data_IF_795382782278
#
_entry.id   IF_795382782278
#
_cell.length_a   1.000
_cell.length_b   1.000
_cell.length_c   1.000
_cell.angle_alpha   90.00
_cell.angle_beta   90.00
_cell.angle_gamma   90.00
#
_symmetry.space_group_name_H-M   'P 1'
#
loop_
_entity.id
_entity.type
_entity.pdbx_description
1 polymer ?
#
# COMPACT_ATOMS: atom_id res chain seq x y z
N UNK A 1 3.25 -51.65 3.75
CA UNK A 1 2.58 -50.50 4.51
C UNK A 1 2.32 -49.73 3.21
N UNK A 2 0.55 -49.84 3.08
CA UNK A 2 0.17 -48.95 2.09
C UNK A 2 0.02 -47.53 2.49
N UNK A 3 0.73 -46.51 1.30
CA UNK A 3 0.64 -45.07 2.13
C UNK A 3 -1.11 -45.01 1.46
N UNK A 4 -1.73 -44.98 2.50
CA UNK A 4 -3.30 -44.38 2.63
C UNK A 4 -3.28 -43.12 1.91
N UNK A 5 -3.85 -42.39 0.94
CA UNK A 5 -3.14 -41.04 0.33
C UNK A 5 -4.40 -39.85 1.37
N UNK A 6 -3.64 -38.94 1.80
CA UNK A 6 -5.16 -38.00 2.64
C UNK A 6 -6.43 -37.92 2.91
N UNK A 7 -6.43 -37.90 1.40
CA UNK A 7 -8.17 -38.13 1.46
C UNK A 7 -8.98 -39.26 1.57
N UNK A 8 -8.15 -40.30 1.40
CA UNK A 8 -8.80 -41.56 1.85
C UNK A 8 -8.49 -41.66 3.48
N UNK A 9 -7.48 -40.85 4.33
CA UNK A 9 -7.74 -41.02 5.46
C UNK A 9 -8.88 -40.17 5.89
N UNK A 10 -8.99 -38.67 5.04
CA UNK A 10 -10.11 -37.97 6.12
C UNK A 10 -11.48 -38.55 5.51
N UNK A 11 -11.60 -39.31 4.68
CA UNK A 11 -13.46 -39.95 4.63
C UNK A 11 -13.06 -41.09 5.37
N UNK A 12 -12.10 -41.70 5.83
CA UNK A 12 -12.49 -42.97 6.90
C UNK A 12 -12.36 -42.40 7.97
N UNK A 13 -11.54 -41.43 8.49
CA UNK A 13 -11.94 -40.23 9.52
C UNK A 13 -13.37 -40.02 9.55
N UNK A 14 -13.86 -39.63 8.77
CA UNK A 14 -15.26 -38.92 8.84
C UNK A 14 -15.77 -39.78 8.65
N UNK A 15 -15.73 -41.14 8.31
CA UNK A 15 -16.34 -42.49 8.25
C UNK A 15 -16.90 -43.43 10.26
N UNK A 16 -14.94 -43.03 10.22
CA UNK A 16 -15.04 -43.59 11.91
C UNK A 16 -15.61 -42.93 12.96
N UNK A 17 -15.81 -41.22 12.59
CA UNK A 17 -17.04 -40.09 13.64
C UNK A 17 -17.90 -40.26 13.48
N UNK A 18 -18.31 -40.78 11.89
CA UNK A 18 -20.01 -40.85 11.87
C UNK A 18 -20.41 -42.38 12.63
N UNK A 19 -19.86 -43.14 12.43
CA UNK A 19 -19.75 -44.70 13.08
C UNK A 19 -19.84 -44.50 14.80
N UNK A 20 -18.70 -43.83 15.14
CA UNK A 20 -18.61 -43.34 16.84
C UNK A 20 -19.81 -42.32 17.04
N UNK A 21 -20.65 -41.12 16.73
CA UNK A 21 -21.30 -40.63 16.42
C UNK A 21 -22.96 -41.36 16.57
N UNK A 22 -23.17 -42.23 15.80
CA UNK A 22 -24.46 -42.51 14.99
C UNK A 22 -24.57 -44.28 15.58
N UNK A 23 -23.40 -44.75 16.14
CA UNK A 23 -23.88 -46.01 16.56
C UNK A 23 -24.44 -46.89 17.03
N UNK A 24 -25.96 -47.14 17.18
CA UNK A 24 -27.03 -47.43 18.30
C UNK A 24 -26.81 -48.87 17.87
N UNK A 25 -26.03 -49.56 18.92
CA UNK A 25 -26.17 -51.40 18.67
C UNK A 25 -27.07 -51.60 19.35
N UNK A 26 -28.02 -50.84 19.95
CA UNK A 26 -29.01 -51.80 20.63
C UNK A 26 -30.64 -51.29 19.27
N UNK A 27 -30.73 -50.59 18.62
CA UNK A 27 -31.62 -50.01 17.85
C UNK A 27 -31.08 -50.73 16.89
N UNK A 28 -30.19 -51.32 16.15
CA UNK A 28 -29.37 -52.35 14.97
C UNK A 28 -29.65 -53.68 15.44
N UNK A 29 -29.63 -54.13 16.85
CA UNK A 29 -30.07 -55.36 17.32
C UNK A 29 -31.39 -55.57 17.14
N UNK A 30 -32.30 -54.80 17.61
CA UNK A 30 -34.16 -54.86 17.69
C UNK A 30 -34.65 -54.97 16.22
N UNK A 31 -33.73 -54.18 14.80
CA UNK A 31 -33.61 -54.65 13.60
C UNK A 31 -33.52 -55.74 13.23
N UNK A 32 -32.35 -56.15 13.51
CA UNK A 32 -32.05 -57.68 13.01
C UNK A 32 -33.07 -58.66 13.40
N UNK A 33 -33.00 -58.18 15.17
CA UNK A 33 -34.63 -59.06 15.72
C UNK A 33 -35.96 -59.22 14.43
N UNK A 34 -36.19 -57.98 14.30
CA UNK A 34 -37.51 -57.73 13.03
C UNK A 34 -37.38 -58.32 11.95
N UNK A 35 -36.17 -58.08 11.38
CA UNK A 35 -36.25 -58.98 9.88
C UNK A 35 -35.84 -60.15 10.18
N UNK A 36 -35.77 -60.94 11.24
CA UNK A 36 -35.63 -62.43 11.82
C UNK A 36 -36.66 -62.67 11.57
N UNK A 37 -37.42 -62.49 12.52
CA UNK A 37 -39.30 -62.50 12.65
C UNK A 37 -39.53 -62.80 11.89
N UNK A 38 -39.95 -61.66 10.67
CA UNK A 38 -40.88 -61.53 9.22
C UNK A 38 -40.16 -62.78 8.25
N UNK A 39 -38.63 -63.12 8.27
CA UNK A 39 -38.20 -63.83 7.44
C UNK A 39 -38.67 -65.14 7.61
N UNK A 40 -39.12 -65.46 9.19
CA UNK A 40 -39.15 -67.20 9.30
C UNK A 40 -40.89 -66.71 9.50
N UNK A 41 -41.94 -65.55 9.72
CA UNK A 41 -42.87 -65.91 9.09
C UNK A 41 -43.71 -65.89 8.12
N UNK A 42 -42.65 -65.19 7.02
CA UNK A 42 -42.59 -65.60 5.57
C UNK A 42 -42.44 -66.90 5.26
N UNK A 43 -41.05 -67.98 6.03
CA UNK A 43 -41.76 -68.81 5.83
C UNK A 43 -41.86 -70.21 6.30
N UNK A 44 -42.82 -69.63 7.49
CA UNK A 44 -44.08 -70.97 7.86
C UNK A 44 -45.03 -70.41 6.88
N UNK A 45 -45.48 -68.94 6.50
CA UNK A 45 -46.32 -69.28 5.87
C UNK A 45 -46.45 -69.72 4.48
N UNK A 46 -44.97 -70.16 4.34
CA UNK A 46 -44.96 -71.03 2.57
C UNK A 46 -45.13 -72.35 2.75
N UNK A 47 -44.41 -72.64 4.27
CA UNK A 47 -44.96 -74.14 4.51
C UNK A 47 -45.72 -74.62 4.85
N UNK A 48 -46.48 -73.49 5.35
CA UNK A 48 -48.66 -74.15 5.43
C UNK A 48 -49.10 -74.12 4.08
N UNK A 49 -48.60 -73.24 3.40
CA UNK A 49 -48.89 -73.55 1.53
C UNK A 49 -48.75 -74.92 1.18
N UNK A 50 -47.34 -75.79 1.65
CA UNK A 50 -47.34 -76.87 1.45
C UNK A 50 -47.12 -78.24 1.84
N UNK A 51 -48.11 -78.09 3.35
CA UNK A 51 -49.30 -78.47 3.40
C UNK A 51 -48.53 -79.03 5.23
N UNK A 52 -47.25 -78.78 5.96
CA UNK A 52 -46.76 -79.34 7.19
C UNK A 52 -45.44 -78.37 7.73
N UNK A 53 -45.25 -77.92 8.42
CA UNK A 53 -44.42 -76.62 8.90
C UNK A 53 -43.58 -77.67 9.45
N UNK A 54 -42.44 -77.43 8.83
CA UNK A 54 -40.87 -77.82 9.15
C UNK A 54 -40.75 -77.73 11.08
N UNK A 55 -39.95 -78.79 12.14
CA UNK A 55 -40.18 -78.67 13.69
C UNK A 55 -38.65 -77.42 13.72
N UNK A 56 -37.15 -77.48 12.72
CA UNK A 56 -36.69 -76.42 12.84
C UNK A 56 -37.25 -75.02 12.73
N UNK A 57 -37.92 -74.85 11.67
CA UNK A 57 -39.01 -73.53 11.82
C UNK A 57 -39.59 -73.14 12.95
N UNK A 58 -40.45 -74.07 13.87
CA UNK A 58 -41.07 -74.14 15.16
C UNK A 58 -40.17 -73.82 16.07
N UNK A 59 -39.04 -74.25 16.36
CA UNK A 59 -37.82 -74.67 17.47
C UNK A 59 -37.60 -72.88 17.24
N UNK A 60 -37.21 -72.56 16.11
CA UNK A 60 -36.34 -70.97 15.84
C UNK A 60 -37.66 -69.98 15.87
N UNK A 61 -38.98 -69.82 15.89
CA UNK A 61 -39.66 -69.50 16.37
C UNK A 61 -39.89 -69.02 18.04
N UNK A 62 -39.65 -70.43 18.49
CA UNK A 62 -39.65 -70.23 20.34
C UNK A 62 -38.42 -69.36 20.78
N UNK A 63 -37.37 -69.24 19.69
CA UNK A 63 -35.92 -68.70 20.50
C UNK A 63 -36.14 -67.71 19.98
N UNK A 64 -36.70 -67.04 18.73
CA UNK A 64 -37.08 -65.49 18.53
C UNK A 64 -38.40 -64.97 19.49
N UNK A 65 -39.17 -66.03 20.31
CA UNK A 65 -40.49 -65.28 21.00
C UNK A 65 -39.79 -65.52 22.58
N UNK A 66 -38.75 -66.19 22.52
CA UNK A 66 -37.46 -65.41 23.85
C UNK A 66 -37.13 -64.66 23.86
N UNK A 67 -36.53 -64.33 22.53
CA UNK A 67 -35.81 -62.70 22.45
C UNK A 67 -36.22 -61.55 22.18
N UNK A 68 -37.81 -62.05 21.79
CA UNK A 68 -38.34 -60.78 22.02
C UNK A 68 -39.23 -60.50 23.33
N UNK A 69 -39.55 -61.55 24.43
CA UNK A 69 -39.44 -60.73 25.61
C UNK A 69 -38.13 -59.99 26.07
N UNK A 70 -37.21 -60.31 25.69
CA UNK A 70 -35.77 -59.51 26.20
C UNK A 70 -35.88 -57.93 25.53
N UNK A 71 -36.34 -57.90 24.07
CA UNK A 71 -36.50 -56.48 23.60
C UNK A 71 -37.59 -55.90 23.65
N UNK A 72 -38.29 -56.58 24.35
CA UNK A 72 -39.58 -55.69 24.50
C UNK A 72 -39.16 -54.91 26.30
N UNK A 73 -38.37 -55.27 27.02
CA UNK A 73 -38.00 -54.67 27.89
C UNK A 73 -36.65 -53.61 27.73
N UNK A 74 -35.99 -53.85 26.76
CA UNK A 74 -34.80 -53.38 26.87
C UNK A 74 -34.60 -52.56 25.86
N UNK A 75 -35.42 -52.26 24.61
CA UNK A 75 -36.00 -51.05 23.31
C UNK A 75 -36.44 -50.00 23.99
N UNK A 76 -37.74 -49.88 24.83
CA UNK A 76 -38.32 -49.08 25.51
C UNK A 76 -37.42 -48.30 26.19
N UNK A 77 -36.66 -48.95 27.41
CA UNK A 77 -35.84 -48.37 28.39
C UNK A 77 -34.90 -47.77 27.48
N UNK A 78 -34.28 -48.34 26.39
CA UNK A 78 -33.24 -47.80 25.20
C UNK A 78 -33.87 -46.28 25.17
N UNK A 79 -35.07 -46.23 24.41
CA UNK A 79 -35.84 -45.18 24.05
C UNK A 79 -36.16 -43.85 25.11
N UNK A 80 -36.18 -44.41 26.56
CA UNK A 80 -36.65 -43.20 27.37
C UNK A 80 -35.32 -42.87 27.87
N UNK A 81 -34.08 -43.25 27.73
CA UNK A 81 -33.00 -43.13 27.73
C UNK A 81 -32.84 -41.53 26.88
N UNK A 82 -33.20 -42.17 25.37
CA UNK A 82 -32.68 -41.54 24.62
C UNK A 82 -33.55 -40.08 24.90
N UNK A 83 -35.12 -39.96 25.21
CA UNK A 83 -35.77 -38.86 25.45
C UNK A 83 -35.34 -38.09 26.73
N UNK A 84 -34.80 -38.70 27.83
CA UNK A 84 -34.08 -38.37 28.72
C UNK A 84 -32.91 -37.44 28.78
N UNK A 85 -32.32 -37.97 27.68
CA UNK A 85 -31.21 -37.19 27.25
C UNK A 85 -31.37 -36.20 26.51
N UNK A 86 -32.52 -35.85 25.35
CA UNK A 86 -33.15 -34.75 24.79
C UNK A 86 -33.62 -33.37 26.07
N UNK A 87 -34.52 -34.42 27.26
CA UNK A 87 -34.93 -33.35 27.74
C UNK A 87 -33.67 -32.51 28.96
N UNK A 88 -32.80 -33.76 28.72
CA UNK A 88 -31.43 -33.42 29.88
C UNK A 88 -30.48 -31.82 29.10
N UNK A 89 -30.41 -32.18 27.59
CA UNK A 89 -29.76 -31.06 26.91
C UNK A 89 -31.18 -29.77 27.09
N UNK A 90 -32.28 -29.97 26.81
CA UNK A 90 -33.04 -28.92 26.41
C UNK A 90 -33.24 -28.28 28.15
N UNK A 91 -32.61 -28.97 29.09
CA UNK A 91 -32.52 -28.26 30.66
C UNK A 91 -31.41 -27.67 30.76
N UNK A 92 -30.21 -28.35 30.66
CA UNK A 92 -28.89 -28.04 31.30
C UNK A 92 -28.55 -27.19 30.23
N UNK A 93 -28.48 -25.74 30.36
CA UNK A 93 -27.28 -24.64 29.68
C UNK A 93 -26.47 -24.77 30.59
N UNK A 94 -25.29 -25.40 30.39
CA UNK A 94 -23.93 -25.51 31.08
C UNK A 94 -23.86 -23.82 31.75
N UNK A 95 -23.25 -24.18 32.70
CA UNK A 95 -22.88 -22.77 33.42
C UNK A 95 -21.68 -21.90 33.05
N UNK A 96 -20.99 -23.19 32.49
CA UNK A 96 -19.50 -22.28 31.82
C UNK A 96 -19.92 -21.68 30.58
N UNK A 97 -21.17 -22.03 29.90
CA UNK A 97 -21.57 -21.04 28.76
C UNK A 97 -22.32 -19.61 29.45
N UNK A 98 -23.18 -19.92 30.26
CA UNK A 98 -23.52 -18.76 30.52
C UNK A 98 -22.63 -17.37 31.49
N UNK A 99 -21.49 -18.33 31.89
CA UNK A 99 -20.75 -17.30 32.46
C UNK A 99 -19.54 -17.13 30.98
N UNK A 100 -19.60 -17.29 30.20
CA UNK A 100 -18.50 -17.20 28.99
C UNK A 100 -19.49 -15.88 27.73
N UNK A 101 -20.87 -16.25 28.17
CA UNK A 101 -21.40 -15.35 27.38
C UNK A 101 -21.52 -13.81 28.29
N UNK A 102 -21.69 -13.94 29.74
CA UNK A 102 -21.31 -12.71 30.28
C UNK A 102 -19.75 -11.95 30.11
N UNK A 103 -19.07 -13.13 30.40
CA UNK A 103 -17.76 -12.69 30.14
C UNK A 103 -17.80 -11.73 28.36
N UNK A 104 -17.94 -12.37 27.66
CA UNK A 104 -17.95 -11.88 25.81
C UNK A 104 -18.70 -10.49 26.10
N UNK A 105 -19.74 -10.19 26.57
CA UNK A 105 -20.61 -8.95 26.43
C UNK A 105 -19.79 -7.78 27.50
N UNK A 106 -19.25 -8.34 28.49
CA UNK A 106 -17.86 -7.34 29.31
C UNK A 106 -17.23 -6.74 28.80
N UNK A 107 -16.28 -8.02 27.69
CA UNK A 107 -15.25 -7.53 26.99
C UNK A 107 -15.70 -6.97 25.59
N UNK A 108 -16.92 -7.21 25.42
CA UNK A 108 -17.21 -6.39 24.07
C UNK A 108 -17.19 -4.92 24.25
N UNK A 109 -18.13 -4.80 25.81
CA UNK A 109 -18.41 -3.43 26.14
C UNK A 109 -16.84 -2.48 26.39
N UNK A 110 -15.50 -3.07 27.01
CA UNK A 110 -14.39 -2.57 27.07
C UNK A 110 -13.60 -2.01 25.68
N UNK A 111 -14.09 -3.09 25.34
CA UNK A 111 -13.82 -2.78 23.69
C UNK A 111 -13.88 -1.58 23.02
N UNK A 112 -15.45 -1.78 23.17
CA UNK A 112 -16.03 -0.50 23.11
C UNK A 112 -15.79 1.31 23.33
N UNK A 113 -15.22 1.14 24.73
CA UNK A 113 -15.13 2.23 25.64
C UNK A 113 -13.34 2.41 25.16
N UNK A 114 -12.37 1.32 24.89
CA UNK A 114 -11.10 1.79 24.58
C UNK A 114 -11.10 2.14 23.18
N UNK A 115 -12.06 1.78 22.09
CA UNK A 115 -11.86 2.33 20.93
C UNK A 115 -12.31 4.13 20.74
N UNK A 116 -13.55 4.36 21.93
CA UNK A 116 -13.90 5.60 22.22
C UNK A 116 -12.95 6.43 22.81
N UNK A 117 -12.20 5.58 23.66
CA UNK A 117 -10.90 6.73 24.72
C UNK A 117 -9.84 6.91 23.20
N UNK A 118 -9.44 6.21 22.44
CA UNK A 118 -8.40 6.41 21.02
C UNK A 118 -8.91 7.23 20.34
N UNK A 119 -9.97 6.95 19.93
CA UNK A 119 -10.52 8.11 19.12
C UNK A 119 -10.32 9.54 19.51
N UNK A 120 -10.78 9.62 20.95
CA UNK A 120 -10.46 11.04 21.99
C UNK A 120 -9.02 11.45 22.07
N UNK A 121 -7.84 10.32 22.34
CA UNK A 121 -6.66 10.14 22.33
C UNK A 121 -6.07 10.71 20.77
N UNK A 122 -6.87 10.62 19.82
CA UNK A 122 -6.08 10.94 18.64
C UNK A 122 -6.77 12.06 17.88
N UNK A 123 -8.13 12.53 18.48
CA UNK A 123 -8.84 13.70 17.80
C UNK A 123 -8.64 15.20 18.56
N UNK A 124 -8.04 14.48 19.69
CA UNK A 124 -8.53 16.21 20.68
C UNK A 124 -6.98 16.02 21.38
N UNK A 125 -6.61 15.00 22.23
CA UNK A 125 -5.06 14.80 22.38
C UNK A 125 -3.76 14.92 21.70
N UNK A 126 -3.46 14.26 20.61
CA UNK A 126 -2.97 14.15 19.62
C UNK A 126 -2.64 15.55 19.68
N UNK A 127 -3.47 16.36 18.58
CA UNK A 127 -2.99 17.84 18.41
C UNK A 127 -2.89 19.07 19.22
N UNK A 128 -3.21 18.63 20.15
CA UNK A 128 -2.69 19.56 21.47
C UNK A 128 -0.99 19.14 22.18
N UNK A 129 -0.86 17.97 21.89
CA UNK A 129 0.70 17.62 22.22
C UNK A 129 1.15 17.84 21.06
N UNK A 130 1.12 17.78 19.68
CA UNK A 130 2.27 18.77 18.99
C UNK A 130 1.73 20.29 18.92
N UNK A 131 0.61 20.64 19.21
CA UNK A 131 0.60 22.42 19.60
C UNK A 131 1.65 23.20 20.49
N UNK A 132 1.60 21.78 21.95
CA UNK A 132 2.71 22.15 22.69
C UNK A 132 4.24 21.65 22.15
N UNK A 133 4.55 20.96 21.44
CA UNK A 133 5.99 20.58 20.87
C UNK A 133 6.06 21.79 20.12
N UNK A 134 5.50 22.51 18.93
CA UNK A 134 5.55 23.52 18.42
C UNK A 134 6.04 24.66 19.29
N UNK A 135 5.23 25.41 20.31
CA UNK A 135 5.78 25.92 21.34
C UNK A 135 6.63 25.91 22.21
N UNK A 136 7.12 24.79 22.68
CA UNK A 136 8.58 24.02 23.03
C UNK A 136 9.52 24.07 22.04
N UNK A 137 9.21 23.72 21.18
CA UNK A 137 10.45 24.29 19.72
C UNK A 137 10.45 25.65 19.34
N UNK A 138 9.41 26.59 19.54
CA UNK A 138 9.73 27.85 18.82
C UNK A 138 10.52 28.54 20.72
N UNK A 139 10.31 28.23 22.09
CA UNK A 139 10.97 28.71 23.26
C UNK A 139 11.89 28.20 23.08
N UNK A 140 13.01 27.00 22.46
CA UNK A 140 14.07 26.52 22.66
C UNK A 140 14.63 27.26 21.37
N UNK A 141 13.94 27.67 20.61
CA UNK A 141 14.68 28.04 18.96
C UNK A 141 14.89 29.51 19.50
N UNK A 142 13.97 30.19 20.42
CA UNK A 142 14.41 31.88 21.18
C UNK A 142 15.37 31.64 21.52
N UNK A 143 16.19 30.34 22.19
CA UNK A 143 17.13 30.39 23.09
C UNK A 143 18.54 30.13 21.85
N UNK A 144 18.31 29.20 21.13
CA UNK A 144 19.44 28.76 20.26
C UNK A 144 19.13 29.73 19.03
N UNK A 145 19.69 30.93 18.99
CA UNK A 145 19.68 31.92 18.16
C UNK A 145 20.83 31.92 17.06
N UNK A 146 20.89 30.73 16.90
CA UNK A 146 22.37 30.53 15.33
C UNK A 146 21.53 29.67 14.40
N UNK A 147 20.65 30.56 13.39
CA UNK A 147 20.51 30.47 12.11
C UNK A 147 19.49 29.54 11.15
N UNK A 148 18.92 28.55 12.41
CA UNK A 148 18.48 27.43 11.66
C UNK A 148 16.82 27.49 11.65
N UNK A 149 16.37 28.27 10.56
CA UNK A 149 14.45 27.90 10.83
C UNK A 149 13.85 26.92 11.15
N UNK A 150 12.76 26.68 12.05
CA UNK A 150 11.74 26.07 12.11
C UNK A 150 11.83 24.81 11.21
N UNK A 151 11.90 23.73 10.83
CA UNK A 151 11.56 22.59 9.75
C UNK A 151 9.94 22.16 9.99
N UNK A 152 9.15 22.57 8.81
CA UNK A 152 8.34 22.26 9.33
C UNK A 152 8.16 20.76 8.89
N UNK A 153 8.65 19.62 8.64
CA UNK A 153 9.15 19.21 7.78
C UNK A 153 9.39 18.35 9.61
N UNK A 154 8.19 17.15 9.99
CA UNK A 154 8.74 16.11 10.97
C UNK A 154 9.19 14.68 10.37
N UNK A 155 10.24 14.45 10.58
CA UNK A 155 10.83 13.17 10.21
C UNK A 155 10.26 12.20 11.43
N UNK A 156 9.02 11.39 10.58
CA UNK A 156 7.98 10.72 11.38
C UNK A 156 8.43 9.21 10.42
N UNK A 157 8.77 7.88 10.96
CA UNK A 157 8.67 7.02 10.52
C UNK A 157 7.01 6.16 11.03
N UNK A 158 5.97 7.47 11.06
CA UNK A 158 4.54 6.93 11.61
C UNK A 158 3.54 7.31 10.09
N UNK A 159 2.57 6.57 9.89
CA UNK A 159 1.87 7.02 8.73
C UNK A 159 0.85 8.30 8.63
N UNK A 160 0.87 8.79 7.50
CA UNK A 160 0.42 10.00 7.67
C UNK A 160 -1.25 10.29 8.07
N UNK A 161 -0.99 11.28 9.35
CA UNK A 161 -2.34 11.99 9.93
C UNK A 161 -2.83 13.25 8.85
N UNK A 162 -4.19 12.99 8.59
CA UNK A 162 -4.47 14.15 8.06
C UNK A 162 -5.09 15.06 8.32
N UNK A 163 -5.10 15.13 9.62
CA UNK A 163 -5.11 16.20 10.62
C UNK A 163 -4.32 16.53 11.07
N UNK A 164 -3.10 16.51 10.68
CA UNK A 164 -1.56 16.90 11.22
C UNK A 164 -1.46 18.24 11.00
N UNK A 165 -0.67 18.57 11.54
CA UNK A 165 -0.34 20.36 10.94
C UNK A 165 1.27 20.44 10.48
N UNK A 166 1.76 19.19 10.29
CA UNK A 166 3.09 18.75 9.85
C UNK A 166 3.31 18.42 8.80
N UNK A 167 3.59 18.91 7.87
CA UNK A 167 3.91 18.11 6.15
C UNK A 167 4.71 16.56 6.24
N UNK A 168 3.65 16.33 5.53
CA UNK A 168 4.37 14.78 5.49
C UNK A 168 5.59 14.46 4.78
N UNK A 169 6.78 13.37 5.25
CA UNK A 169 7.92 13.90 5.10
C UNK A 169 7.73 12.66 3.72
N UNK A 170 7.11 12.29 3.12
CA UNK A 170 6.97 11.18 2.29
C UNK A 170 6.48 11.91 0.82
N UNK A 171 5.95 12.86 1.15
CA UNK A 171 5.66 14.11 0.07
C UNK A 171 6.66 14.84 -0.26
N UNK A 172 7.85 14.87 0.50
CA UNK A 172 9.43 15.66 0.51
C UNK A 172 9.76 14.98 -0.56
N UNK A 173 10.05 13.62 -0.79
CA UNK A 173 10.56 12.95 -1.06
C UNK A 173 10.74 12.21 -2.83
N UNK A 174 11.45 12.89 -3.38
CA UNK A 174 11.47 13.03 -4.87
C UNK A 174 12.77 11.57 -5.41
N UNK A 175 12.31 11.21 -6.66
CA UNK A 175 12.82 10.43 -7.27
C UNK A 175 13.93 11.22 -8.36
N UNK A 176 15.01 11.04 -8.16
CA UNK A 176 15.80 11.35 -9.00
C UNK A 176 15.78 11.17 -10.42
N UNK A 177 15.36 10.27 -10.77
CA UNK A 177 15.04 9.71 -12.35
C UNK A 177 13.79 11.12 -12.96
N UNK A 178 12.76 11.14 -11.90
CA UNK A 178 11.44 11.88 -12.10
C UNK A 178 11.94 13.79 -12.31
N UNK A 179 12.92 14.07 -11.38
CA UNK A 179 13.40 15.44 -11.22
C UNK A 179 14.30 15.55 -12.68
N UNK A 180 15.11 14.73 -13.11
CA UNK A 180 15.76 14.62 -14.66
C UNK A 180 14.64 14.96 -15.62
N UNK A 181 13.63 14.58 -15.64
CA UNK A 181 12.61 13.95 -16.85
C UNK A 181 11.73 15.32 -16.95
N UNK A 182 11.48 15.69 -16.06
CA UNK A 182 11.01 17.32 -15.72
C UNK A 182 12.19 18.53 -16.50
N UNK A 183 13.51 18.25 -16.23
CA UNK A 183 14.28 18.90 -16.90
C UNK A 183 14.63 18.68 -18.53
N UNK A 184 14.18 17.69 -18.68
CA UNK A 184 14.69 17.16 -20.52
C UNK A 184 13.84 18.08 -21.09
N UNK A 185 12.50 18.78 -20.56
CA UNK A 185 11.19 19.84 -21.68
C UNK A 185 12.23 20.80 -21.56
N UNK A 186 12.52 20.95 -20.11
CA UNK A 186 13.31 22.47 -19.81
C UNK A 186 14.66 22.97 -21.17
N UNK A 187 15.20 21.44 -21.10
CA UNK A 187 16.72 21.17 -21.84
C UNK A 187 16.34 21.47 -23.50
N UNK A 188 15.13 20.91 -23.87
CA UNK A 188 14.97 20.78 -25.15
C UNK A 188 14.01 22.09 -25.46
N UNK A 189 13.34 23.20 -24.10
CA UNK A 189 12.86 24.38 -24.68
C UNK A 189 14.09 24.90 -24.96
N UNK A 190 15.46 25.51 -24.00
CA UNK A 190 16.58 26.01 -24.33
C UNK A 190 17.13 25.59 -25.37
N UNK A 191 16.95 23.99 -26.08
CA UNK A 191 17.86 23.99 -27.23
C UNK A 191 17.20 25.00 -28.14
N UNK A 192 15.84 25.16 -28.39
CA UNK A 192 15.25 25.51 -29.72
C UNK A 192 15.28 26.78 -28.96
N UNK A 193 15.88 27.72 -28.24
CA UNK A 193 16.04 29.20 -27.39
C UNK A 193 17.26 29.11 -28.71
N UNK A 194 17.32 30.02 -29.54
CA UNK A 194 18.68 30.32 -30.47
C UNK A 194 19.55 31.19 -29.34
N UNK A 195 19.98 30.71 -28.83
CA UNK A 195 21.66 31.05 -27.86
C UNK A 195 22.10 31.84 -28.69
N UNK A 196 23.10 32.80 -27.82
CA UNK A 196 23.84 33.85 -28.31
C UNK A 196 25.17 33.19 -29.00
N UNK A 197 25.45 32.09 -29.18
CA UNK A 197 26.79 31.23 -30.03
C UNK A 197 26.14 30.72 -31.11
N UNK A 198 25.04 30.60 -31.68
CA UNK A 198 24.35 30.73 -33.11
C UNK A 198 24.96 31.73 -34.50
N UNK A 199 25.32 32.83 -34.00
CA UNK A 199 25.53 34.13 -34.70
C UNK A 199 27.05 34.13 -35.31
N UNK A 200 27.64 33.10 -34.96
CA UNK A 200 28.89 33.03 -35.50
C UNK A 200 29.53 31.91 -36.19
N UNK A 201 28.83 31.08 -36.93
CA UNK A 201 29.56 30.34 -38.15
C UNK A 201 29.38 31.37 -39.51
N UNK A 202 30.42 32.21 -40.02
CA UNK A 202 30.71 32.58 -41.21
C UNK A 202 30.87 31.42 -42.49
N UNK A 203 30.93 31.44 -43.33
CA UNK A 203 30.73 30.54 -44.68
C UNK A 203 32.08 30.45 -44.75
N UNK A 204 32.57 29.09 -43.87
CA UNK A 204 33.54 28.58 -44.34
C UNK A 204 33.31 26.61 -44.00
N UNK A 205 34.19 26.13 -44.92
CA UNK A 205 33.97 24.51 -45.19
C UNK A 205 34.37 23.44 -44.00
N UNK A 206 33.57 22.67 -43.41
CA UNK A 206 33.21 21.50 -43.22
C UNK A 206 32.48 21.23 -42.00
N UNK A 207 31.90 19.95 -41.92
CA UNK A 207 30.88 19.73 -40.83
C UNK A 207 31.47 18.35 -39.99
N UNK A 208 32.07 18.61 -39.07
CA UNK A 208 32.44 17.94 -38.07
C UNK A 208 31.85 17.91 -36.84
N UNK A 209 30.63 16.96 -37.04
CA UNK A 209 29.31 16.63 -36.00
C UNK A 209 30.06 16.31 -34.76
N UNK A 210 30.54 17.28 -34.28
CA UNK A 210 30.68 17.56 -32.79
C UNK A 210 29.50 18.13 -32.12
N UNK A 211 28.55 17.63 -31.17
CA UNK A 211 27.41 18.09 -30.40
C UNK A 211 27.74 19.20 -29.90
N UNK A 212 27.52 20.00 -30.25
CA UNK A 212 27.51 21.63 -29.96
C UNK A 212 26.53 21.89 -28.62
N UNK A 213 27.75 21.72 -27.68
CA UNK A 213 27.54 21.90 -26.05
C UNK A 213 26.91 23.37 -26.25
N UNK A 214 25.28 23.15 -25.99
CA UNK A 214 25.14 24.71 -25.42
C UNK A 214 26.03 24.85 -23.81
N UNK A 215 26.24 26.31 -23.82
CA UNK A 215 26.77 26.52 -22.53
C UNK A 215 26.59 26.44 -21.11
N UNK A 216 25.20 25.91 -21.19
CA UNK A 216 24.27 25.73 -19.79
C UNK A 216 23.94 24.08 -19.88
N UNK A 217 24.71 23.37 -19.28
CA UNK A 217 24.55 22.07 -19.26
C UNK A 217 23.30 21.76 -17.78
N UNK A 218 22.24 21.81 -17.79
CA UNK A 218 21.25 22.20 -17.19
C UNK A 218 21.25 20.89 -16.42
N UNK A 219 21.61 19.73 -16.37
CA UNK A 219 21.50 18.58 -15.82
C UNK A 219 22.88 18.43 -14.86
N UNK A 220 23.99 19.01 -15.09
CA UNK A 220 24.66 19.13 -14.29
C UNK A 220 24.98 20.49 -13.68
N UNK A 221 24.29 21.42 -13.46
CA UNK A 221 24.16 22.12 -12.60
C UNK A 221 23.04 21.99 -11.96
N UNK A 222 21.71 21.36 -12.60
CA UNK A 222 21.11 20.73 -11.17
C UNK A 222 21.81 19.97 -10.14
N UNK A 223 22.47 18.79 -10.61
CA UNK A 223 23.17 17.94 -9.36
C UNK A 223 24.17 18.87 -8.67
N UNK A 224 24.56 19.84 -8.93
CA UNK A 224 25.22 21.00 -8.49
C UNK A 224 24.76 21.82 -7.32
N UNK A 225 23.58 21.89 -7.73
CA UNK A 225 22.87 22.84 -6.37
C UNK A 225 22.12 21.65 -5.99
N UNK A 226 22.22 20.24 -6.12
CA UNK A 226 21.08 20.05 -5.69
C UNK A 226 22.68 18.79 -4.18
N UNK A 227 23.51 19.29 -4.72
CA UNK A 227 24.82 19.03 -4.06
C UNK A 227 25.62 20.11 -2.98
N UNK A 228 24.82 21.52 -3.21
CA UNK A 228 25.08 22.77 -2.43
C UNK A 228 24.08 23.41 -1.67
N UNK A 229 22.79 23.07 -1.69
CA UNK A 229 21.66 23.36 -1.34
C UNK A 229 21.14 22.89 -0.38
N UNK A 230 21.29 23.60 1.22
CA UNK A 230 20.69 22.98 2.07
C UNK A 230 19.45 22.61 2.53
N UNK A 231 18.59 22.38 1.59
CA UNK A 231 17.37 22.54 1.22
C UNK A 231 17.03 20.76 1.10
N UNK A 232 17.79 20.81 -0.35
CA UNK A 232 18.24 18.78 -0.91
C UNK A 232 18.97 18.02 0.34
N UNK A 233 18.62 16.87 0.90
CA UNK A 233 19.26 15.98 1.53
C UNK A 233 19.13 14.33 0.69
N UNK A 234 20.33 14.49 0.04
CA UNK A 234 20.36 12.72 -0.09
C UNK A 234 20.12 11.68 1.06
N UNK A 235 18.96 11.22 0.47
CA UNK A 235 19.09 9.67 1.17
C UNK A 235 19.51 8.45 1.01
N UNK A 236 19.62 8.47 -0.58
CA UNK A 236 19.74 7.35 -1.24
C UNK A 236 20.48 8.10 -2.38
N UNK A 237 21.21 7.07 -3.60
CA UNK A 237 21.93 7.44 -4.54
C UNK A 237 20.55 7.42 -5.72
N UNK A 238 19.54 7.06 -5.73
CA UNK A 238 18.21 7.28 -6.37
C UNK A 238 17.33 8.66 -5.69
N UNK A 239 17.69 8.99 -4.29
CA UNK A 239 16.34 10.03 -3.77
C UNK A 239 16.77 10.78 -3.05
N UNK A 240 16.11 11.72 -3.27
CA UNK A 240 16.30 12.72 -2.44
C UNK A 240 15.12 13.95 -1.64
N UNK A 241 15.57 14.03 -0.19
CA UNK A 241 14.37 14.90 0.14
C UNK A 241 14.66 16.49 0.01
N UNK A 242 13.82 16.82 0.02
CA UNK A 242 14.00 18.48 -0.27
C UNK A 242 12.73 19.30 1.26
N UNK A 243 13.34 20.17 1.39
CA UNK A 243 13.22 20.82 2.44
C UNK A 243 12.72 22.55 2.46
N UNK A 244 11.40 22.78 1.72
CA UNK A 244 11.73 24.32 1.33
C UNK A 244 12.21 25.10 2.10
N UNK A 245 11.92 25.07 3.24
CA UNK A 245 12.02 25.69 5.07
C UNK A 245 13.35 26.15 5.27
N UNK A 246 14.64 25.41 4.09
CA UNK A 246 15.99 25.15 4.30
C UNK A 246 16.31 26.11 3.11
N UNK A 247 15.54 26.58 2.25
CA UNK A 247 15.78 26.50 1.28
C UNK A 247 16.48 28.32 1.31
N UNK A 248 17.51 28.89 0.75
CA UNK A 248 18.03 30.23 0.88
C UNK A 248 17.57 31.23 -0.09
N UNK A 249 16.38 30.73 -0.60
CA UNK A 249 16.16 31.21 -2.04
C UNK A 249 14.66 31.92 -1.87
N UNK A 250 14.21 31.52 -0.61
CA UNK A 250 12.52 32.00 -0.75
C UNK A 250 12.31 33.57 -0.47
N UNK A 251 11.64 33.56 -0.95
CA UNK A 251 11.31 35.01 -1.48
C UNK A 251 10.68 35.78 0.35
N UNK A 252 10.57 36.99 0.47
CA UNK A 252 10.70 37.69 1.80
C UNK A 252 8.88 37.54 1.87
N UNK A 253 8.20 37.21 0.96
CA UNK A 253 6.88 37.51 0.88
C UNK A 253 5.91 35.70 0.59
N UNK A 254 7.21 35.28 1.02
CA UNK A 254 6.97 33.54 0.66
C UNK A 254 6.05 32.96 1.84
N UNK A 255 5.51 33.59 2.91
CA UNK A 255 4.75 32.79 3.80
C UNK A 255 3.15 33.17 3.53
N UNK A 256 2.51 34.29 2.35
CA UNK A 256 1.53 34.23 2.40
C UNK A 256 1.02 33.94 1.11
N UNK A 257 2.43 33.79 0.07
CA UNK A 257 1.78 33.47 -1.49
C UNK A 257 1.32 32.26 -1.43
N UNK A 258 0.16 31.92 -2.29
CA UNK A 258 -0.34 30.94 -2.36
C UNK A 258 0.62 30.07 -3.60
N UNK A 259 0.20 28.65 -3.96
CA UNK A 259 1.23 27.99 -5.03
C UNK A 259 0.80 28.70 -6.15
N UNK A 260 -0.59 29.27 -6.66
CA UNK A 260 -0.78 29.91 -8.16
C UNK A 260 -0.14 31.13 -7.98
N UNK A 261 0.25 31.85 -6.74
CA UNK A 261 1.21 33.51 -7.12
C UNK A 261 2.25 32.41 -7.29
N UNK A 262 2.93 31.19 -6.61
CA UNK A 262 4.45 30.89 -6.84
C UNK A 262 4.47 30.80 -8.48
N UNK A 263 3.44 29.87 -8.96
CA UNK A 263 3.50 29.54 -10.44
C UNK A 263 3.49 30.36 -11.02
N UNK A 264 2.75 31.98 -10.94
CA UNK A 264 2.69 33.48 -12.19
C UNK A 264 3.99 33.98 -11.74
N UNK A 265 5.13 34.02 -10.52
CA UNK A 265 5.97 34.80 -10.92
C UNK A 265 7.38 33.81 -11.37
N UNK A 266 7.32 32.85 -10.96
CA UNK A 266 7.56 31.81 -12.16
C UNK A 266 7.69 32.01 -13.38
N UNK A 267 6.72 32.16 -14.14
CA UNK A 267 6.20 32.60 -15.34
C UNK A 267 6.55 33.62 -15.81
N UNK A 268 6.22 34.79 -15.14
CA UNK A 268 6.79 35.98 -15.07
C UNK A 268 8.12 36.20 -15.05
N UNK A 269 9.25 35.69 -14.16
CA UNK A 269 10.96 35.28 -14.53
C UNK A 269 10.95 34.60 -15.85
N UNK A 270 10.31 33.73 -16.02
CA UNK A 270 10.76 33.06 -17.38
C UNK A 270 10.58 33.77 -18.59
N UNK A 271 9.26 34.91 -18.68
CA UNK A 271 9.11 35.66 -19.75
C UNK A 271 10.68 36.74 -19.47
N UNK A 272 10.45 37.00 -18.44
CA UNK A 272 12.07 38.36 -18.47
C UNK A 272 13.16 37.66 -18.46
N UNK A 273 13.71 36.65 -18.44
CA UNK A 273 14.88 35.85 -18.83
C UNK A 273 15.10 35.67 -20.34
N UNK A 274 14.08 35.24 -21.03
CA UNK A 274 13.69 35.13 -22.61
C UNK A 274 14.26 35.89 -23.10
N UNK A 275 13.31 37.47 -22.39
CA UNK A 275 13.21 38.86 -22.84
C UNK A 275 14.83 39.68 -22.81
N UNK A 276 15.01 39.11 -22.12
CA UNK A 276 16.97 39.12 -21.45
C UNK A 276 17.98 39.00 -22.28
N UNK A 277 17.56 37.34 -22.40
CA UNK A 277 18.34 36.91 -23.49
C UNK A 277 18.03 37.30 -24.79
N UNK A 278 16.86 37.35 -25.83
CA UNK A 278 16.48 38.05 -26.77
C UNK A 278 17.26 39.29 -27.02
N UNK A 279 17.59 40.49 -26.03
CA UNK A 279 18.13 41.80 -26.04
C UNK A 279 19.38 41.42 -25.72
N UNK A 280 20.42 40.34 -25.28
CA UNK A 280 21.58 40.11 -25.33
C UNK A 280 21.86 39.99 -26.93
N UNK A 281 20.98 38.80 -27.64
CA UNK A 281 21.18 38.40 -28.82
C UNK A 281 21.02 39.61 -29.73
N UNK A 282 20.09 40.61 -29.91
CA UNK A 282 20.26 41.94 -30.62
C UNK A 282 21.47 42.42 -30.11
N UNK A 283 21.90 42.87 -28.86
CA UNK A 283 23.08 43.77 -28.64
C UNK A 283 24.35 43.06 -29.62
N UNK A 284 24.56 41.42 -28.80
CA UNK A 284 25.50 40.55 -30.04
C UNK A 284 25.67 41.04 -31.47
N UNK A 285 25.02 41.20 -32.14
CA UNK A 285 24.17 41.13 -33.65
C UNK A 285 24.86 43.01 -33.60
N UNK A 286 24.36 43.99 -32.85
CA UNK A 286 25.14 45.11 -32.84
C UNK A 286 26.46 45.23 -33.25
N UNK A 287 26.70 44.69 -32.05
CA UNK A 287 28.23 44.63 -31.31
C UNK A 287 29.74 44.05 -33.03
N UNK A 288 28.91 42.60 -33.67
CA UNK A 288 29.29 42.15 -34.54
C UNK A 288 29.18 43.15 -35.90
N UNK A 289 27.86 43.75 -36.20
CA UNK A 289 28.10 44.47 -37.51
C UNK A 289 28.85 45.69 -37.25
N UNK A 290 29.08 46.31 -35.90
CA UNK A 290 30.26 47.33 -35.71
C UNK A 290 31.46 46.76 -35.63
N UNK A 291 31.97 45.73 -35.33
CA UNK A 291 32.88 45.20 -35.39
C UNK A 291 33.81 44.70 -37.04
N UNK A 292 32.32 43.82 -37.47
CA UNK A 292 32.80 44.04 -38.93
C UNK A 292 33.15 45.42 -39.92
N UNK A 293 32.29 46.50 -39.31
CA UNK A 293 32.76 47.96 -39.96
C UNK A 293 33.85 48.48 -39.72
N UNK A 294 34.52 47.84 -38.20
CA UNK A 294 35.95 48.93 -37.67
C UNK A 294 36.46 47.77 -38.67
N UNK A 295 36.73 46.90 -38.96
CA UNK A 295 37.89 45.66 -39.39
C UNK A 295 37.95 46.41 -41.17
N UNK A 296 36.36 46.64 -41.60
CA UNK A 296 36.13 47.13 -43.21
C UNK A 296 37.21 48.64 -43.10
N UNK A 297 36.94 49.57 -41.95
CA UNK A 297 37.74 50.75 -41.76
C UNK A 297 39.16 50.50 -41.57
N UNK A 298 39.57 49.48 -41.03
CA UNK A 298 41.20 49.46 -40.41
C UNK A 298 41.66 48.87 -42.07
N UNK A 299 40.98 47.32 -42.74
CA UNK A 299 41.52 47.37 -43.96
C UNK A 299 42.01 48.28 -45.53
N UNK A 300 40.95 49.07 -45.11
CA UNK A 300 41.11 50.77 -45.77
C UNK A 300 42.07 51.80 -45.02
N UNK A 301 42.42 51.41 -44.43
CA UNK A 301 43.27 52.35 -43.70
C UNK A 301 44.80 51.82 -43.81
N UNK A 302 45.02 50.49 -44.02
CA UNK A 302 45.89 49.71 -44.09
C UNK A 302 45.84 49.83 -45.90
N UNK A 303 45.10 49.80 -46.77
CA UNK A 303 45.73 49.72 -48.07
C UNK A 303 45.53 50.86 -48.18
N UNK A 304 45.29 52.67 -47.66
CA UNK A 304 45.93 53.96 -48.13
C UNK A 304 47.35 53.83 -47.49
N UNK A 305 48.05 53.13 -46.12
CA UNK A 305 49.45 53.04 -46.09
C UNK A 305 50.30 52.39 -46.80
N UNK A 306 49.90 51.45 -47.47
CA UNK A 306 50.58 50.81 -48.49
C UNK A 306 50.22 51.31 -49.79
N UNK A 307 49.58 52.28 -50.11
CA UNK A 307 49.55 53.25 -51.04
C UNK A 307 50.42 54.34 -51.32
N UNK A 308 50.91 55.11 -50.23
CA UNK A 308 51.64 55.95 -49.84
C UNK A 308 53.23 55.55 -49.25
N UNK A 309 53.44 54.02 -49.89
CA UNK A 309 54.84 53.75 -50.58
C UNK A 309 55.41 54.11 -51.87
N UNK A 310 55.38 55.40 -51.81
CA UNK A 310 55.74 55.84 -53.41
C UNK A 310 57.45 55.68 -52.93
N UNK A 311 58.03 55.37 -54.07
CA UNK A 311 59.79 55.65 -54.11
C UNK A 311 60.01 57.31 -53.98
#
# INVERSE_FOLDING_TARGET
MSLITNQQQSVIDAAIDSYISTHDNVAYQYLKFRQSVLEIVKQIQKEKEDGEVSEESFKRLQELNFENEKYKVSYPAYVERLSGRIDFAGSNTPQYLSELEKNYVELSKENEELKANLATLREEYAPIAERMAKMVGKFEFSFTNRGRGPSTIGFRERAPNPNGTFIDYQSTVFDKSEIQESLKSLDDELKNLKTVDEIDEGEDENPKTETKQHSIDTLKRLNELLDWSKAARRLDSSQISFDLSRSMNTPKDAKSMTVDDYEQTIQALAREIKDLVGRGAIAKERWLVNAKKLQAIETLLNSFDESMEVD
#
